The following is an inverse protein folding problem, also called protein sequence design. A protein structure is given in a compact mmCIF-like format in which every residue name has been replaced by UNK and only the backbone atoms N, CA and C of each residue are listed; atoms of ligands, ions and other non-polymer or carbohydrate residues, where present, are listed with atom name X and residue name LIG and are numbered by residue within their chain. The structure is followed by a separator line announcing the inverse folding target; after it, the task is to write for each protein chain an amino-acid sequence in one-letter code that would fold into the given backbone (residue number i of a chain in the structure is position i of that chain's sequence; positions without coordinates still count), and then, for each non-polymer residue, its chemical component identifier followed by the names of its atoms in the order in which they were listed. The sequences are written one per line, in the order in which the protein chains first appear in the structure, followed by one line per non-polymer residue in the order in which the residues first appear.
data_IF_156241735709
#
_entry.id   IF_156241735709
#
_cell.length_a   1.000
_cell.length_b   1.000
_cell.length_c   1.000
_cell.angle_alpha   90.00
_cell.angle_beta   90.00
_cell.angle_gamma   90.00
#
_symmetry.space_group_name_H-M   'P 1'
#
loop_
_entity.id
_entity.type
_entity.pdbx_description
1 polymer ?
#
# COMPACT_ATOMS: atom_id res chain seq x y z
N UNK A 1 -0.33 12.02 0.28
CA UNK A 1 -0.55 10.74 -1.00
C UNK A 1 0.01 9.54 -0.60
N UNK A 2 -1.62 8.67 -0.85
CA UNK A 2 -1.37 7.53 -0.63
C UNK A 2 -1.10 6.42 -2.02
N UNK A 3 0.09 5.92 -2.03
CA UNK A 3 0.49 4.81 -2.90
C UNK A 3 0.34 3.23 -2.34
N UNK A 4 -0.63 2.68 -2.81
CA UNK A 4 -0.54 1.00 -2.85
C UNK A 4 -0.25 0.36 -3.92
N UNK A 5 1.02 -0.66 -3.41
CA UNK A 5 1.51 -1.82 -3.86
C UNK A 5 0.68 -3.11 -3.65
N UNK A 6 0.12 -3.51 -4.91
CA UNK A 6 -0.80 -4.54 -4.55
C UNK A 6 -0.74 -5.72 -5.25
N UNK A 7 -1.43 -7.38 -5.55
CA UNK A 7 -1.63 -7.96 -6.78
C UNK A 7 -3.35 -8.28 -6.64
N UNK A 8 -3.60 -8.68 -7.68
CA UNK A 8 -5.26 -8.92 -7.40
C UNK A 8 -5.98 -9.98 -6.51
N UNK A 9 -4.87 -10.60 -5.97
CA UNK A 9 -5.66 -11.60 -5.35
C UNK A 9 -4.72 -11.71 -3.94
N UNK A 10 -4.70 -10.46 -3.25
CA UNK A 10 -4.75 -10.29 -2.27
C UNK A 10 -5.56 -9.79 -1.24
N UNK A 11 -5.89 -10.60 -0.37
CA UNK A 11 -7.29 -10.31 0.30
C UNK A 11 -6.99 -9.05 1.63
N UNK A 12 -5.91 -8.98 2.32
CA UNK A 12 -5.19 -8.16 2.59
C UNK A 12 -5.08 -6.84 1.99
N UNK A 13 -4.95 -6.75 0.79
CA UNK A 13 -5.11 -5.52 0.39
C UNK A 13 -6.41 -5.12 0.15
N UNK A 14 -7.19 -6.06 -0.49
CA UNK A 14 -8.61 -5.36 -0.47
C UNK A 14 -8.98 -5.40 0.80
N UNK A 15 -8.84 -5.39 1.97
CA UNK A 15 -9.35 -4.86 3.23
C UNK A 15 -8.50 -3.52 3.65
N UNK A 16 -7.21 -3.33 3.23
CA UNK A 16 -6.85 -2.01 3.20
C UNK A 16 -7.52 -0.79 2.88
N UNK A 17 -7.77 -1.74 1.47
CA UNK A 17 -8.31 -0.49 0.58
C UNK A 17 -9.89 0.21 0.80
N UNK A 18 -10.13 -0.71 1.12
CA UNK A 18 -11.51 -0.60 1.79
C UNK A 18 -11.79 -0.05 3.10
N UNK A 19 -10.97 -0.42 4.15
CA UNK A 19 -10.72 0.60 5.53
C UNK A 19 -10.05 2.30 4.88
N UNK A 20 -9.44 2.31 3.89
CA UNK A 20 -9.25 3.61 3.15
C UNK A 20 -10.51 4.18 2.96
N UNK A 21 -11.12 3.82 2.06
CA UNK A 21 -12.18 4.50 1.41
C UNK A 21 -13.55 4.54 2.49
N UNK A 22 -13.94 3.51 3.57
CA UNK A 22 -14.23 4.30 4.37
C UNK A 22 -13.82 5.48 5.37
N UNK A 23 -12.71 5.31 5.41
CA UNK A 23 -11.89 6.45 5.83
C UNK A 23 -12.08 8.26 5.27
N UNK A 24 -12.77 7.60 4.11
CA UNK A 24 -12.32 8.71 3.06
C UNK A 24 -11.08 9.45 2.79
N UNK A 25 -10.29 8.16 2.96
CA UNK A 25 -8.74 8.68 2.05
C UNK A 25 -8.57 8.53 0.64
N UNK A 26 -8.02 8.99 -0.03
CA UNK A 26 -7.96 8.62 -1.63
C UNK A 26 -6.54 7.73 -1.59
N UNK A 27 -6.00 6.75 -2.53
CA UNK A 27 -5.29 6.70 -2.74
C UNK A 27 -5.01 5.99 -4.18
N UNK A 28 -4.21 5.49 -4.92
CA UNK A 28 -3.90 5.24 -5.86
C UNK A 28 -3.25 3.33 -6.09
N UNK A 29 -4.23 2.82 -6.87
CA UNK A 29 -3.31 1.37 -6.46
C UNK A 29 -2.65 0.77 -7.48
N UNK A 30 -1.49 0.26 -7.53
CA UNK A 30 -0.50 -0.19 -8.16
C UNK A 30 -0.51 -1.67 -8.38
N UNK A 31 -0.60 -2.89 -9.32
CA UNK A 31 -0.80 -3.56 -9.73
C UNK A 31 0.82 -4.66 -10.11
N UNK A 32 1.33 -4.59 -9.26
CA UNK A 32 2.98 -5.29 -9.54
C UNK A 32 2.41 -6.45 -9.94
N UNK A 33 1.68 -7.47 -10.04
CA UNK A 33 1.72 -8.49 -11.08
C UNK A 33 1.90 -8.48 -12.04
N UNK A 34 1.07 -7.16 -12.85
CA UNK A 34 1.34 -6.30 -14.32
C UNK A 34 1.92 -5.47 -14.32
N UNK A 35 2.77 -4.47 -13.62
CA UNK A 35 3.25 -3.43 -13.53
C UNK A 35 4.82 -3.89 -13.25
N UNK A 36 5.58 -4.59 -14.21
CA UNK A 36 7.06 -4.86 -13.84
C UNK A 36 7.90 -3.96 -12.94
N UNK A 37 7.51 -2.79 -13.80
CA UNK A 37 8.29 -1.15 -13.19
C UNK A 37 8.44 -1.28 -11.39
N UNK A 38 6.89 -1.15 -11.54
CA UNK A 38 6.39 -0.86 -10.16
C UNK A 38 6.23 -1.71 -8.95
N UNK A 39 6.92 -3.30 -9.95
CA UNK A 39 7.21 -3.94 -8.96
C UNK A 39 9.15 -4.03 -8.71
N UNK A 40 9.78 -4.08 -9.48
CA UNK A 40 11.20 -3.86 -9.54
C UNK A 40 11.25 -2.44 -8.52
N UNK A 41 10.47 -1.46 -8.68
CA UNK A 41 10.78 -0.06 -7.23
C UNK A 41 10.41 -0.53 -6.09
N UNK A 42 9.02 -1.64 -5.80
CA UNK A 42 9.46 -1.62 -4.54
C UNK A 42 10.23 -2.62 -4.00
N UNK A 43 10.84 -3.65 -4.93
CA UNK A 43 11.57 -4.56 -4.49
C UNK A 43 13.36 -3.77 -4.22
N UNK A 44 13.66 -2.87 -5.26
CA UNK A 44 14.78 -2.07 -5.08
C UNK A 44 14.65 -0.49 -4.45
N UNK A 45 13.33 0.06 -4.36
CA UNK A 45 13.35 1.14 -3.35
C UNK A 45 13.19 1.19 -2.33
N UNK A 46 12.39 -0.05 -1.73
CA UNK A 46 11.83 -0.45 -0.30
C UNK A 46 12.34 -1.51 -0.02
N UNK A 47 12.96 -2.21 -0.67
CA UNK A 47 13.63 -3.50 -0.30
C UNK A 47 12.05 -4.87 0.65
N UNK A 48 11.31 -4.95 -0.14
CA UNK A 48 9.89 -5.29 -0.10
C UNK A 48 9.20 -6.03 -1.00
N UNK A 49 9.07 -7.63 -0.93
CA UNK A 49 8.85 -8.45 -2.05
C UNK A 49 7.38 -8.88 -1.50
N UNK A 50 6.83 -8.52 -0.63
CA UNK A 50 5.41 -8.84 -0.32
C UNK A 50 4.92 -7.63 -0.33
N UNK A 51 3.29 -8.56 -0.52
CA UNK A 51 2.18 -6.78 -0.51
C UNK A 51 0.87 -6.95 1.05
N UNK A 52 0.40 -5.93 0.53
CA UNK A 52 0.69 -4.58 0.49
C UNK A 52 1.93 -4.30 0.84
N UNK A 53 2.28 -2.65 -0.05
CA UNK A 53 3.45 -1.72 0.70
C UNK A 53 3.16 -0.67 0.74
N UNK A 54 2.95 0.34 1.55
CA UNK A 54 1.95 1.91 1.05
C UNK A 54 3.17 2.66 0.91
N UNK A 55 2.98 3.57 0.05
CA UNK A 55 3.76 4.95 0.65
C UNK A 55 2.49 5.92 1.10
N UNK A 56 2.61 6.00 1.97
CA UNK A 56 2.14 7.17 2.70
C UNK A 56 2.99 8.59 3.32
N UNK A 57 2.85 10.04 2.45
CA UNK A 57 3.48 11.02 2.96
C UNK A 57 5.04 10.61 2.75
N UNK A 58 5.77 9.51 2.42
CA UNK A 58 6.90 9.69 2.26
C UNK A 58 7.25 8.58 3.24
N UNK A 59 6.48 7.87 3.98
CA UNK A 59 6.54 6.72 4.79
C UNK A 59 5.82 5.44 4.38
N UNK A 60 6.98 4.57 4.93
CA UNK A 60 6.47 3.51 4.18
C UNK A 60 5.94 2.28 5.10
N UNK A 61 4.78 1.67 4.69
CA UNK A 61 4.23 0.67 5.91
C UNK A 61 3.96 -0.72 5.14
N UNK A 62 4.72 -1.26 5.78
CA UNK A 62 4.65 -2.85 5.42
C UNK A 62 3.42 -3.61 5.67
N UNK A 63 2.41 -4.06 5.28
CA UNK A 63 1.44 -4.75 5.32
C UNK A 63 0.08 -4.35 5.83
N UNK A 64 -1.12 -4.22 6.28
CA UNK A 64 -2.14 -3.39 7.09
C UNK A 64 -1.43 -3.25 8.35
N UNK A 65 -0.86 -2.57 8.58
CA UNK A 65 -0.43 -2.08 10.06
C UNK A 65 -1.54 -0.67 10.56
N UNK A 66 -2.45 -1.06 11.13
CA UNK A 66 -3.63 -0.54 11.26
C UNK A 66 -3.07 1.00 12.34
N UNK A 67 -2.16 0.29 13.53
CA UNK A 67 -1.73 1.45 14.17
C UNK A 67 -0.44 2.36 13.35
N UNK A 68 0.06 1.96 12.68
CA UNK A 68 0.94 2.98 11.75
C UNK A 68 0.18 3.71 10.79
N UNK A 69 -0.94 3.48 10.10
CA UNK A 69 -2.17 3.96 9.17
C UNK A 69 -2.55 4.92 9.91
N UNK A 70 -2.81 4.86 10.79
CA UNK A 70 -3.45 5.75 11.94
C UNK A 70 -2.69 6.66 12.38
N UNK A 71 -1.46 6.18 12.73
CA UNK A 71 -0.29 7.27 13.12
C UNK A 71 -0.42 8.30 11.93
N UNK A 72 0.04 8.14 11.09
CA UNK A 72 0.78 8.65 10.19
C UNK A 72 -0.41 9.61 9.01
N UNK A 73 -1.96 9.11 9.20
CA UNK A 73 -2.96 9.51 8.90
C UNK A 73 -3.23 10.87 9.40
N UNK A 74 -3.04 10.37 10.86
CA UNK A 74 -3.77 11.24 11.78
C UNK A 74 -4.85 10.75 12.15
N UNK A 75 -5.55 9.85 12.05
CA UNK A 75 -7.23 9.62 12.11
C UNK A 75 -7.12 8.59 13.33
#
# INVERSE_FOLDING_TARGET
MIKIYSTPYCSICEALKSWLKENNKEFESVDVSENEEARNEMIEKYNQMTVPVSEVNGEIIVGFDLNKFKAVLGI
#
